data_IF_518925822981
#
_entry.id   IF_518925822981
#
_cell.length_a   1.000
_cell.length_b   1.000
_cell.length_c   1.000
_cell.angle_alpha   90.00
_cell.angle_beta   90.00
_cell.angle_gamma   90.00
#
_symmetry.space_group_name_H-M   'P 1'
#
loop_
_entity.id
_entity.type
_entity.pdbx_description
1 polymer ?
#
# COMPACT_ATOMS: atom_id res chain seq x y z
N UNK A 1 -5.79 21.41 -7.65
CA UNK A 1 -5.43 20.04 -8.03
C UNK A 1 -4.01 20.23 -7.86
N UNK A 2 -3.37 18.88 -7.44
CA UNK A 2 -1.54 18.55 -6.90
C UNK A 2 -0.80 19.44 -8.15
N UNK A 3 -1.34 19.66 -9.55
CA UNK A 3 -0.59 20.62 -10.70
C UNK A 3 -0.67 21.73 -10.57
N UNK A 4 -1.93 22.37 -10.39
CA UNK A 4 -1.73 23.65 -9.44
C UNK A 4 -1.09 24.44 -8.54
N UNK A 5 -0.76 22.89 -7.89
CA UNK A 5 0.22 23.22 -6.20
C UNK A 5 1.97 23.51 -7.02
N UNK A 6 2.42 23.54 -8.31
CA UNK A 6 3.48 23.11 -8.72
C UNK A 6 4.51 21.53 -8.26
N UNK A 7 3.55 20.85 -7.27
CA UNK A 7 4.27 19.55 -6.77
C UNK A 7 4.68 18.82 -8.17
N UNK A 8 6.07 18.37 -7.86
CA UNK A 8 6.47 17.15 -9.25
C UNK A 8 5.38 15.84 -9.60
N UNK A 9 5.36 15.82 -10.85
CA UNK A 9 4.74 14.46 -11.28
C UNK A 9 5.65 13.47 -10.87
N UNK A 10 6.81 13.45 -10.78
CA UNK A 10 8.07 12.51 -10.04
C UNK A 10 7.54 12.26 -8.91
N UNK A 11 7.17 13.21 -7.61
CA UNK A 11 7.09 12.75 -6.35
C UNK A 11 5.88 12.31 -6.15
N UNK A 12 4.89 12.38 -6.77
CA UNK A 12 3.26 11.65 -6.98
C UNK A 12 4.00 10.09 -7.53
N UNK A 13 4.45 10.00 -8.12
CA UNK A 13 4.72 8.91 -8.36
C UNK A 13 5.77 7.92 -7.98
N UNK A 14 6.56 8.45 -7.07
CA UNK A 14 7.60 8.18 -5.99
C UNK A 14 6.67 7.69 -5.16
N UNK A 15 6.12 8.56 -4.16
CA UNK A 15 5.08 8.41 -3.14
C UNK A 15 4.11 7.38 -3.29
N UNK A 16 3.85 7.46 -4.91
CA UNK A 16 2.42 6.00 -5.15
C UNK A 16 3.14 4.98 -5.26
N UNK A 17 4.23 4.66 -5.49
CA UNK A 17 5.17 3.34 -5.85
C UNK A 17 5.86 3.05 -4.56
N UNK A 18 6.47 3.84 -3.71
CA UNK A 18 7.54 3.57 -1.96
C UNK A 18 6.66 2.55 -1.36
N UNK A 19 5.21 2.15 -1.24
CA UNK A 19 5.13 1.54 -0.09
C UNK A 19 5.07 -0.28 -1.15
N UNK A 20 4.95 -0.24 -2.21
CA UNK A 20 4.37 -1.59 -3.10
C UNK A 20 6.30 -1.76 -2.77
N UNK A 21 6.92 -1.23 -2.88
CA UNK A 21 8.50 -1.69 -2.87
C UNK A 21 8.48 -2.67 -1.67
N UNK A 22 7.82 -2.66 -0.59
CA UNK A 22 7.86 -3.33 1.21
C UNK A 22 7.44 -4.41 0.06
N UNK A 23 7.30 -4.82 -0.74
CA UNK A 23 6.75 -6.21 -1.49
C UNK A 23 8.40 -7.10 -1.63
N UNK A 24 9.66 -6.18 -1.98
CA UNK A 24 10.67 -6.97 -2.05
C UNK A 24 11.37 -7.62 -0.85
N UNK A 25 10.72 -7.28 0.43
CA UNK A 25 10.95 -7.85 1.39
C UNK A 25 10.48 -9.46 1.54
N UNK A 26 9.64 -9.95 0.59
CA UNK A 26 9.16 -11.18 0.39
C UNK A 26 10.57 -12.27 -0.02
N UNK A 27 11.84 -11.38 -0.85
CA UNK A 27 13.07 -11.89 -1.29
C UNK A 27 13.90 -12.21 0.04
N UNK A 28 13.95 -11.72 1.31
CA UNK A 28 14.38 -12.04 2.58
C UNK A 28 13.22 -13.20 3.25
N UNK A 29 12.57 -13.60 2.60
CA UNK A 29 11.34 -14.78 3.15
C UNK A 29 9.74 -13.93 2.88
N UNK A 30 8.71 -15.36 3.14
CA UNK A 30 7.44 -14.62 3.61
C UNK A 30 6.82 -13.90 5.02
N UNK A 31 7.36 -14.34 5.50
CA UNK A 31 7.17 -13.42 7.16
C UNK A 31 7.79 -12.34 7.53
N UNK A 32 8.95 -11.97 6.44
CA UNK A 32 9.55 -10.60 6.50
C UNK A 32 8.66 -9.88 5.53
N UNK A 33 8.61 -10.57 4.06
CA UNK A 33 7.53 -9.61 3.34
C UNK A 33 6.36 -9.23 3.87
N UNK A 34 5.55 -10.28 4.53
CA UNK A 34 4.11 -10.32 5.09
C UNK A 34 4.43 -8.82 5.89
N UNK A 35 5.34 -8.66 7.16
CA UNK A 35 5.58 -8.12 7.95
C UNK A 35 5.92 -6.45 7.40
N UNK A 36 6.55 -6.71 6.59
CA UNK A 36 7.06 -5.18 6.21
C UNK A 36 6.14 -4.41 4.91
N UNK A 37 5.37 -5.47 4.64
CA UNK A 37 4.35 -5.05 3.57
C UNK A 37 2.89 -4.89 4.24
N UNK A 38 2.74 -5.14 5.35
CA UNK A 38 1.60 -5.00 6.23
C UNK A 38 1.67 -3.85 6.52
N UNK A 39 3.00 -3.54 7.50
CA UNK A 39 3.23 -2.40 7.97
C UNK A 39 3.52 -0.95 7.52
N UNK A 40 3.45 -0.52 5.88
CA UNK A 40 3.57 -0.03 4.86
C UNK A 40 2.27 0.35 4.88
N UNK A 41 1.47 -1.06 4.61
CA UNK A 41 -0.34 -0.51 4.67
C UNK A 41 -0.88 -0.32 5.35
N UNK A 42 -0.48 0.07 6.55
CA UNK A 42 -1.36 0.29 7.71
C UNK A 42 -1.92 1.70 7.50
N UNK A 43 -2.82 2.35 7.46
CA UNK A 43 -3.84 3.12 7.71
C UNK A 43 -3.41 4.33 8.34
N UNK A 44 -3.42 4.28 9.72
CA UNK A 44 -3.08 5.00 10.51
C UNK A 44 -1.66 5.94 10.35
N UNK A 45 -0.80 5.30 9.80
CA UNK A 45 0.43 6.06 9.94
C UNK A 45 0.01 7.39 8.80
N UNK A 46 -1.06 6.99 7.32
CA UNK A 46 -0.78 8.44 6.86
C UNK A 46 -2.06 9.05 6.90
N UNK A 47 -3.33 8.57 8.29
CA UNK A 47 -4.00 9.19 9.03
C UNK A 47 -3.04 10.13 9.78
N UNK A 48 -2.74 9.92 10.92
CA UNK A 48 -1.87 10.84 11.76
C UNK A 48 -0.90 11.76 10.61
N UNK A 49 -0.22 11.24 9.53
CA UNK A 49 0.44 12.35 8.99
C UNK A 49 -0.67 13.98 8.51
N UNK A 50 -2.08 13.28 7.59
CA UNK A 50 -2.92 13.90 7.52
C UNK A 50 -3.67 14.98 8.48
N UNK A 51 -3.86 14.62 9.79
CA UNK A 51 -3.61 14.85 10.49
C UNK A 51 -2.94 16.46 10.96
N UNK A 52 -2.16 15.86 11.24
CA UNK A 52 -0.81 17.17 11.31
C UNK A 52 -0.51 18.33 10.26
N UNK A 53 -0.71 17.58 8.95
CA UNK A 53 -0.58 18.14 7.78
C UNK A 53 -1.48 19.40 7.96
N UNK A 54 -2.76 18.80 8.32
CA UNK A 54 -4.25 19.65 8.84
C UNK A 54 -3.93 20.48 9.48
N UNK A 55 -3.46 20.58 10.54
CA UNK A 55 -2.93 20.83 11.68
C UNK A 55 -1.96 22.09 11.86
N UNK A 56 -0.78 22.01 10.72
CA UNK A 56 0.18 22.47 11.08
C UNK A 56 -0.23 23.47 9.52
N UNK A 57 -1.09 23.77 8.56
CA UNK A 57 -1.50 23.72 7.65
C UNK A 57 -0.35 23.91 6.52
N UNK A 58 0.17 22.62 6.29
CA UNK A 58 1.17 22.49 5.81
C UNK A 58 1.01 21.64 4.38
N UNK A 59 0.90 21.81 3.06
CA UNK A 59 0.21 21.94 2.03
C UNK A 59 0.99 20.29 1.13
N UNK A 60 2.12 19.97 1.49
CA UNK A 60 2.60 19.01 1.17
C UNK A 60 2.85 17.92 1.55
N UNK A 61 2.68 18.08 2.84
CA UNK A 61 2.31 16.86 4.09
C UNK A 61 0.59 16.54 3.92
N UNK A 62 0.40 17.49 3.85
CA UNK A 62 -1.71 16.84 3.34
C UNK A 62 -1.66 16.25 2.37
N UNK A 63 -0.49 16.62 1.05
CA UNK A 63 -0.71 15.97 -0.10
C UNK A 63 -0.02 14.30 -0.34
N UNK A 64 0.92 14.61 0.71
CA UNK A 64 1.52 13.31 0.89
C UNK A 64 0.47 12.12 1.40
N UNK A 65 -0.35 12.73 2.45
CA UNK A 65 -1.10 11.51 3.45
C UNK A 65 -2.10 11.48 2.62
N UNK A 66 -2.46 12.24 1.43
CA UNK A 66 -3.74 11.84 0.32
C UNK A 66 -3.09 11.21 -0.34
N UNK A 67 -1.74 10.91 -1.05
CA UNK A 67 -1.40 10.16 -2.24
C UNK A 67 -1.74 8.94 -1.47
N UNK A 68 -0.70 8.68 -0.20
CA UNK A 68 -0.68 7.32 0.27
C UNK A 68 -1.72 6.48 0.78
N UNK A 69 -3.09 7.41 1.25
CA UNK A 69 -4.56 6.98 1.56
C UNK A 69 -4.81 6.24 0.50
N UNK A 70 -4.64 7.13 -0.58
CA UNK A 70 -5.87 6.27 -2.50
C UNK A 70 -5.04 5.45 -2.50
N UNK A 71 -3.51 5.50 -2.25
CA UNK A 71 -2.42 4.31 -2.40
C UNK A 71 -3.40 2.74 -1.84
N UNK A 72 -2.79 2.25 -0.36
CA UNK A 72 -3.58 2.13 0.54
C UNK A 72 -5.16 1.49 -0.58
N UNK A 73 -6.45 2.06 -0.28
CA UNK A 73 -7.36 2.08 -0.72
C UNK A 73 -7.54 1.28 -2.26
N UNK A 74 -6.74 2.01 -3.33
CA UNK A 74 -6.35 1.18 -4.11
C UNK A 74 -5.99 -0.11 -4.21
N UNK A 75 -5.19 -0.65 -3.24
CA UNK A 75 -4.59 -1.74 -3.07
C UNK A 75 -5.36 -2.75 -2.61
N UNK A 76 -6.20 -2.10 -1.58
CA UNK A 76 -7.10 -3.13 -0.86
C UNK A 76 -8.34 -3.15 -2.25
N UNK A 77 -8.72 -2.33 -2.89
CA UNK A 77 -10.11 -2.67 -3.55
C UNK A 77 -9.31 -3.72 -4.84
N UNK A 78 -7.87 -3.54 -4.76
CA UNK A 78 -7.67 -4.87 -6.44
C UNK A 78 -7.21 -6.20 -5.68
N UNK A 79 -7.51 -6.20 -4.01
CA UNK A 79 -7.70 -7.72 -3.64
C UNK A 79 -6.52 -8.11 -2.66
N UNK A 80 -5.94 -7.03 -2.23
CA UNK A 80 -4.14 -7.82 -2.02
C UNK A 80 -4.20 -7.69 -0.57
N UNK A 81 -5.34 -7.29 -0.16
CA UNK A 81 -5.69 -7.49 1.55
C UNK A 81 -4.19 -7.62 2.76
N UNK A 82 -4.96 -7.97 3.56
CA UNK A 82 -3.92 -8.57 4.89
C UNK A 82 -2.93 -9.81 4.31
N UNK A 83 -1.47 -9.45 4.35
CA UNK A 83 -0.62 -10.44 3.89
C UNK A 83 -0.77 -11.62 4.66
N UNK A 84 -0.92 -13.07 4.39
CA UNK A 84 -0.14 -13.45 5.52
C UNK A 84 1.38 -14.69 5.43
N UNK A 85 1.93 -14.79 6.67
CA UNK A 85 3.18 -15.27 6.71
C UNK A 85 3.32 -16.57 5.93
N UNK A 86 2.62 -17.52 5.61
CA UNK A 86 2.46 -18.44 5.01
C UNK A 86 2.69 -18.63 3.49
N UNK A 87 2.87 -17.35 2.97
CA UNK A 87 2.96 -17.56 1.70
C UNK A 87 2.74 -16.00 0.58
N UNK A 88 3.23 -14.57 -0.02
CA UNK A 88 2.99 -13.57 -0.97
C UNK A 88 1.66 -14.06 -1.18
N UNK A 89 0.72 -15.18 -2.26
CA UNK A 89 -0.78 -15.62 -2.54
C UNK A 89 -1.61 -15.65 -1.55
N UNK A 90 -1.38 -15.72 -0.12
CA UNK A 90 -2.11 -16.27 1.04
C UNK A 90 -2.79 -15.03 1.56
N UNK A 91 -3.87 -14.39 1.25
CA UNK A 91 -4.19 -13.23 1.97
C UNK A 91 -5.60 -13.92 3.24
N UNK A 92 -5.74 -13.09 3.71
CA UNK A 92 -7.39 -13.50 4.97
C UNK A 92 -8.46 -13.83 3.91
N UNK A 93 -8.47 -12.63 2.89
CA UNK A 93 -9.77 -12.59 1.90
C UNK A 93 -9.49 -14.46 1.09
N UNK A 94 -8.48 -15.06 0.64
CA UNK A 94 -8.23 -16.04 0.08
C UNK A 94 -7.00 -16.03 -0.64
N UNK A 95 -6.67 -17.17 -1.44
CA UNK A 95 -5.69 -17.12 -2.02
C UNK A 95 -5.06 -16.77 -3.53
N UNK A 96 -4.57 -15.55 -3.74
CA UNK A 96 -4.59 -14.99 -4.65
C UNK A 96 -3.63 -15.79 -6.00
N UNK A 97 -4.63 -16.31 -6.91
CA UNK A 97 -4.80 -16.90 -7.80
C UNK A 97 -4.93 -18.31 -7.99
N UNK A 98 -5.68 -18.05 -9.25
CA UNK A 98 -6.03 -19.82 -9.42
C UNK A 98 -6.60 -20.61 -8.73
N UNK A 99 -7.60 -21.19 -8.62
CA UNK A 99 -8.31 -22.46 -8.10
C UNK A 99 -8.17 -23.57 -9.68
N UNK A 100 -7.32 -24.06 -9.54
CA UNK A 100 -7.28 -25.21 -10.48
C UNK A 100 -7.84 -26.31 -9.85
N UNK A 101 -8.68 -26.52 -8.98
CA UNK A 101 -9.51 -27.37 -9.10
C UNK A 101 -10.81 -27.42 -9.19
N UNK A 102 -11.29 -28.23 -10.33
CA UNK A 102 -12.45 -28.42 -11.44
C UNK A 102 -12.00 -28.46 -12.76
N UNK A 103 -11.37 -29.24 -13.23
CA UNK A 103 -12.03 -30.06 -14.18
C UNK A 103 -10.52 -31.33 -14.50
N UNK A 104 -10.28 -32.17 -13.51
CA UNK A 104 -9.94 -33.74 -14.00
C UNK A 104 -10.93 -34.34 -12.79
N UNK A 105 -11.49 -35.33 -13.02
CA UNK A 105 -12.07 -36.44 -12.62
C UNK A 105 -13.39 -36.73 -13.06
#
# INVERSE_FOLDING_TARGET
CYAMAHFSWWLFALLILAPDLSMLGYLAGPRLGAVTYNALHILIAPLVLLLAGALLAGPLTTAVALIWIAHIAIDRALGYGLKLPTGFQDTHLGRIGRDRSGAAG
#
